data_IF_826664479673
#
_entry.id   IF_826664479673
#
_cell.length_a   1.000
_cell.length_b   1.000
_cell.length_c   1.000
_cell.angle_alpha   90.00
_cell.angle_beta   90.00
_cell.angle_gamma   90.00
#
_symmetry.space_group_name_H-M   'P 1'
#
loop_
_entity.id
_entity.type
_entity.pdbx_description
1 polymer ?
#
# COMPACT_ATOMS: atom_id res chain seq x y z
N UNK A 1 -8.15 14.95 7.52
CA UNK A 1 -7.52 15.02 6.14
C UNK A 1 -6.19 14.25 6.02
N UNK A 2 -6.21 14.09 5.14
CA UNK A 2 -4.93 13.19 4.23
C UNK A 2 -3.75 13.53 5.14
N UNK A 3 -4.04 13.73 5.58
CA UNK A 3 -2.81 14.51 7.27
C UNK A 3 -2.27 13.06 8.16
N UNK A 4 -3.50 12.19 8.03
CA UNK A 4 -2.68 11.11 9.29
C UNK A 4 -1.26 10.89 9.50
N UNK A 5 -1.26 10.73 8.13
CA UNK A 5 0.74 9.73 7.92
C UNK A 5 1.75 11.73 7.88
N UNK A 6 0.87 12.91 8.23
CA UNK A 6 1.56 13.95 7.79
C UNK A 6 2.00 14.38 9.51
N UNK A 7 1.20 14.11 10.66
CA UNK A 7 1.11 14.67 11.85
C UNK A 7 2.49 13.37 12.60
N UNK A 8 3.04 12.52 11.43
CA UNK A 8 3.96 11.79 12.42
C UNK A 8 5.24 12.50 11.90
N UNK A 9 6.68 12.42 11.95
CA UNK A 9 8.11 12.51 11.58
C UNK A 9 8.36 11.44 10.16
N UNK A 10 7.82 9.84 10.96
CA UNK A 10 7.93 9.03 9.69
C UNK A 10 7.11 9.52 8.48
N UNK A 11 5.72 9.37 9.36
CA UNK A 11 5.39 9.96 8.11
C UNK A 11 5.00 10.57 7.05
N UNK A 12 6.11 11.72 7.50
CA UNK A 12 6.84 12.66 6.46
C UNK A 12 7.44 11.88 5.09
N UNK A 13 8.22 11.24 5.88
CA UNK A 13 9.09 10.82 5.19
C UNK A 13 8.18 9.45 3.84
N UNK A 14 7.53 9.38 4.29
CA UNK A 14 6.57 8.73 3.00
C UNK A 14 5.90 8.71 2.55
N UNK A 15 5.27 10.17 3.08
CA UNK A 15 4.46 11.21 2.32
C UNK A 15 5.20 11.97 1.18
N UNK A 16 6.46 12.27 1.34
CA UNK A 16 6.83 13.11 0.62
C UNK A 16 6.95 12.02 -0.79
N UNK A 17 7.63 10.56 -0.18
CA UNK A 17 7.95 9.44 -1.28
C UNK A 17 6.76 9.47 -2.05
N UNK A 18 5.25 9.10 -1.46
CA UNK A 18 4.34 8.71 -2.19
C UNK A 18 3.59 9.76 -3.25
N UNK A 19 3.90 11.36 -3.16
CA UNK A 19 3.70 12.18 -4.09
C UNK A 19 4.52 12.41 -4.83
N UNK A 20 5.52 12.18 -4.97
CA UNK A 20 6.40 12.20 -5.98
C UNK A 20 5.99 11.09 -6.51
N UNK A 21 6.29 10.06 -6.64
CA UNK A 21 5.22 8.84 -6.93
C UNK A 21 4.30 9.37 -7.53
N UNK A 22 3.47 9.36 -7.13
CA UNK A 22 2.18 10.10 -7.72
C UNK A 22 2.26 11.25 -8.90
N UNK A 23 3.51 11.96 -9.13
CA UNK A 23 3.61 12.91 -10.06
C UNK A 23 4.03 12.11 -11.10
N UNK A 24 4.86 11.12 -11.08
CA UNK A 24 5.66 11.03 -11.89
C UNK A 24 5.06 9.24 -12.70
N UNK A 25 4.52 8.88 -11.74
CA UNK A 25 4.07 7.58 -12.41
C UNK A 25 2.26 7.74 -13.11
N UNK A 26 1.79 8.38 -12.39
CA UNK A 26 0.66 8.61 -13.25
C UNK A 26 -0.07 7.02 -12.65
N UNK A 27 0.33 6.01 -12.35
CA UNK A 27 -0.80 5.05 -12.62
C UNK A 27 -1.09 4.46 -11.32
N UNK A 28 -0.80 5.51 -10.13
CA UNK A 28 -1.67 5.41 -9.08
C UNK A 28 -1.86 6.83 -8.47
N UNK A 29 -3.13 7.47 -7.97
CA UNK A 29 -3.03 8.83 -7.74
C UNK A 29 -3.15 8.46 -5.71
N UNK A 30 -2.46 9.15 -5.09
CA UNK A 30 -2.17 9.13 -3.91
C UNK A 30 -2.99 10.60 -3.27
N UNK A 31 -3.97 10.01 -2.93
CA UNK A 31 -5.24 11.27 -2.44
C UNK A 31 -4.48 11.27 -0.76
N UNK A 32 -3.74 10.29 -0.09
CA UNK A 32 -3.57 10.80 1.21
C UNK A 32 -5.00 10.46 2.46
N UNK A 33 -5.99 9.75 1.71
CA UNK A 33 -7.19 9.08 2.34
C UNK A 33 -7.02 7.75 2.35
N UNK A 34 -6.85 7.47 3.93
CA UNK A 34 -6.57 6.15 4.41
C UNK A 34 -8.07 5.27 4.04
N UNK A 35 -8.43 4.18 3.79
CA UNK A 35 -9.83 3.56 3.31
C UNK A 35 -9.97 2.12 4.01
N UNK A 36 -8.52 2.37 4.94
CA UNK A 36 -8.72 0.71 5.71
C UNK A 36 -7.38 0.82 6.04
N UNK A 37 -7.61 -0.61 7.27
CA UNK A 37 -6.24 -0.70 7.90
C UNK A 37 -6.20 -2.44 7.80
N UNK A 38 -4.84 -2.64 7.47
CA UNK A 38 -4.38 -3.86 6.71
C UNK A 38 -3.44 -4.31 8.49
N UNK A 39 -3.18 -6.02 8.13
CA UNK A 39 -2.97 -6.59 9.35
C UNK A 39 -1.15 -7.29 8.01
N UNK A 40 -0.30 -6.90 8.92
CA UNK A 40 0.66 -7.58 8.36
C UNK A 40 0.63 -9.22 8.63
N UNK A 41 1.01 -9.71 7.52
CA UNK A 41 0.77 -11.48 8.04
C UNK A 41 1.80 -11.81 7.83
N UNK A 42 2.73 -11.34 6.79
CA UNK A 42 4.35 -12.10 6.80
C UNK A 42 5.16 -11.06 6.30
N UNK A 43 6.31 -10.90 7.37
CA UNK A 43 7.49 -9.92 6.38
C UNK A 43 9.06 -10.26 6.39
N UNK A 44 9.12 -11.28 5.18
CA UNK A 44 10.44 -11.69 5.17
C UNK A 44 11.48 -11.63 3.85
N UNK A 45 12.90 -11.50 4.28
CA UNK A 45 13.69 -11.53 3.43
C UNK A 45 13.60 -12.78 1.94
N UNK A 46 13.61 -11.77 0.87
CA UNK A 46 13.86 -13.10 0.10
C UNK A 46 14.54 -12.68 -0.69
N UNK A 47 15.84 -13.09 -0.57
CA UNK A 47 17.02 -12.95 -1.56
C UNK A 47 17.69 -11.81 -1.13
N UNK A 48 17.80 -10.19 -2.01
CA UNK A 48 17.53 -9.03 -1.42
C UNK A 48 17.00 -8.41 -1.32
N UNK A 49 15.66 -8.63 -1.45
CA UNK A 49 14.53 -8.09 -1.39
C UNK A 49 13.41 -8.74 -0.03
N UNK A 50 12.29 -8.19 0.13
CA UNK A 50 11.83 -8.83 1.17
C UNK A 50 10.25 -8.89 0.72
N UNK A 51 9.58 -9.86 0.94
CA UNK A 51 8.42 -10.10 0.76
C UNK A 51 7.30 -9.92 2.13
N UNK A 52 6.17 -8.68 1.44
CA UNK A 52 5.53 -8.32 2.63
C UNK A 52 4.17 -8.69 2.34
N UNK A 53 3.04 -9.61 3.22
CA UNK A 53 2.15 -10.20 3.19
C UNK A 53 1.00 -9.56 3.94
N UNK A 54 -0.10 -9.00 3.37
CA UNK A 54 -1.08 -7.72 4.03
C UNK A 54 -2.31 -8.62 4.05
N UNK A 55 -2.74 -8.68 5.39
CA UNK A 55 -4.40 -9.13 5.16
C UNK A 55 -5.27 -8.06 4.72
N UNK A 56 -5.70 -7.61 4.07
CA UNK A 56 -6.57 -6.37 4.05
C UNK A 56 -8.56 -6.15 4.88
N UNK A 57 -9.01 -5.38 5.16
CA UNK A 57 -10.37 -5.27 5.69
C UNK A 57 -11.33 -6.11 4.57
N UNK A 58 -12.36 -7.06 4.83
CA UNK A 58 -12.91 -7.34 3.83
C UNK A 58 -13.61 -6.37 2.19
N UNK A 59 -13.81 -4.86 3.27
CA UNK A 59 -14.60 -4.48 2.08
C UNK A 59 -13.33 -3.52 1.46
N UNK A 60 -12.04 -3.29 1.19
CA UNK A 60 -11.70 -3.57 0.45
C UNK A 60 -10.85 -4.34 -0.53
N UNK A 61 -11.02 -5.85 -0.50
CA UNK A 61 -10.84 -7.05 -1.02
C UNK A 61 -10.71 -6.42 -2.84
N UNK A 62 -11.83 -6.03 -2.82
CA UNK A 62 -12.13 -6.11 -4.05
C UNK A 62 -11.50 -5.20 -5.13
N UNK A 63 -10.81 -4.11 -4.55
CA UNK A 63 -9.85 -2.82 -5.14
C UNK A 63 -8.64 -3.45 -5.31
N UNK A 64 -8.16 -4.79 -4.51
CA UNK A 64 -7.34 -5.29 -4.79
C UNK A 64 -6.60 -6.30 -5.50
N UNK A 65 -5.88 -5.89 -6.61
CA UNK A 65 -6.07 -6.87 -8.01
C UNK A 65 -4.23 -7.05 -8.12
N UNK A 66 -3.74 -8.03 -8.82
CA UNK A 66 -2.83 -9.00 -8.94
C UNK A 66 -2.08 -8.06 -9.85
N UNK A 67 -0.95 -7.47 -9.82
CA UNK A 67 -0.04 -6.23 -10.71
C UNK A 67 -0.93 -4.90 -10.41
N UNK A 68 -1.64 -4.78 -9.71
CA UNK A 68 -2.31 -3.19 -9.23
C UNK A 68 -1.48 -2.72 -8.40
N UNK A 69 -2.48 -1.58 -8.06
CA UNK A 69 -1.42 -0.31 -6.93
C UNK A 69 -1.49 -0.24 -5.87
N UNK A 70 -1.36 -0.41 -4.75
CA UNK A 70 -2.07 0.20 -3.63
C UNK A 70 -0.82 1.04 -2.42
N UNK A 71 -1.50 1.47 -1.70
CA UNK A 71 -0.58 2.36 -1.14
C UNK A 71 -0.87 1.96 0.22
N UNK A 72 0.12 1.32 1.33
CA UNK A 72 0.44 1.04 2.44
C UNK A 72 1.78 2.06 3.02
N UNK A 73 0.85 2.48 4.12
CA UNK A 73 1.64 3.69 4.86
C UNK A 73 1.92 5.07 4.48
N UNK A 74 1.38 4.90 2.79
CA UNK A 74 1.92 6.43 2.60
C UNK A 74 2.58 5.81 1.21
N UNK A 75 3.32 4.96 1.07
CA UNK A 75 3.94 4.29 0.22
C UNK A 75 3.46 3.40 -1.52
N UNK A 76 3.32 4.08 -2.15
CA UNK A 76 2.61 3.21 -3.12
C UNK A 76 3.40 2.00 -3.75
N UNK A 77 2.72 1.11 -3.79
CA UNK A 77 3.20 -0.21 -4.32
C UNK A 77 2.48 -1.27 -5.01
N UNK A 78 3.16 -2.09 -5.70
CA UNK A 78 2.52 -2.84 -6.59
C UNK A 78 2.31 -4.38 -6.13
N UNK A 79 0.80 -4.72 -6.34
CA UNK A 79 0.99 -6.19 -5.88
C UNK A 79 1.30 -7.05 -6.43
N UNK A 80 1.61 -8.09 -5.84
CA UNK A 80 2.33 -8.98 -6.78
C UNK A 80 1.82 -10.40 -6.86
N UNK A 81 1.00 -10.84 -5.81
CA UNK A 81 -0.05 -12.09 -5.94
C UNK A 81 -1.39 -11.53 -4.68
N UNK A 82 -2.41 -11.86 -4.95
CA UNK A 82 -3.44 -11.62 -4.10
C UNK A 82 -4.66 -13.19 -4.40
N UNK A 83 -4.59 -13.01 -2.85
CA UNK A 83 -5.86 -14.29 -2.49
C UNK A 83 -6.34 -13.86 -1.97
N UNK A 84 -7.98 -13.98 -1.87
CA UNK A 84 -8.96 -13.43 -1.07
C UNK A 84 -9.21 -11.66 -0.80
N UNK A 85 -8.57 -12.31 0.73
CA UNK A 85 -8.14 -10.98 1.73
C UNK A 85 -6.73 -10.36 1.52
N UNK A 86 -5.82 -11.70 1.26
CA UNK A 86 -4.59 -11.23 1.47
C UNK A 86 -3.59 -10.64 0.56
N UNK A 87 -2.83 -10.08 -0.26
CA UNK A 87 -2.29 -9.76 -0.79
C UNK A 87 -0.75 -9.59 -0.27
N UNK A 88 0.72 -9.78 -1.58
CA UNK A 88 2.03 -9.62 -1.60
C UNK A 88 2.69 -8.37 -2.26
N UNK A 89 3.38 -8.08 -1.79
CA UNK A 89 4.41 -6.93 -2.42
C UNK A 89 5.70 -7.64 -2.23
N UNK A 90 6.73 -7.65 -3.43
CA UNK A 90 7.93 -7.48 -3.13
C UNK A 90 8.44 -6.02 -2.93
N UNK A 91 9.06 -5.54 -2.01
CA UNK A 91 9.52 -4.73 -1.54
C UNK A 91 11.45 -4.56 -1.94
N UNK A 92 11.73 -3.85 -2.94
CA UNK A 92 13.13 -4.29 -3.47
C UNK A 92 13.93 -3.38 -2.07
N UNK A 93 14.99 -3.39 -1.93
CA UNK A 93 15.67 -3.08 -1.05
C UNK A 93 15.98 -1.54 -0.66
N UNK A 94 16.03 -0.85 -2.03
CA UNK A 94 15.81 0.68 -1.75
C UNK A 94 14.61 1.04 -0.90
N UNK A 95 13.63 0.52 -1.48
CA UNK A 95 11.91 1.01 -0.94
C UNK A 95 12.18 0.65 0.83
N UNK A 96 12.67 -0.68 1.18
CA UNK A 96 12.67 -1.11 2.61
C UNK A 96 13.73 0.01 3.03
N UNK A 97 14.64 0.40 2.78
CA UNK A 97 15.62 1.76 3.30
C UNK A 97 15.60 2.55 3.65
N UNK A 98 14.65 3.46 2.99
CA UNK A 98 13.95 4.90 2.96
C UNK A 98 12.56 5.27 3.19
N UNK A 99 11.70 4.06 3.57
CA UNK A 99 10.51 4.57 4.02
C UNK A 99 10.57 3.58 5.28
N UNK A 100 9.44 4.06 6.32
CA UNK A 100 9.28 3.27 7.45
C UNK A 100 8.99 2.43 6.97
N UNK A 101 8.73 1.19 5.95
CA UNK A 101 8.53 -0.34 5.77
C UNK A 101 9.13 -1.15 6.49
N UNK A 102 10.49 -0.59 6.35
CA UNK A 102 11.34 -1.66 7.24
C UNK A 102 10.87 -1.82 8.61
N UNK A 103 10.04 -1.35 9.50
CA UNK A 103 10.16 -1.45 10.59
C UNK A 103 8.29 -2.68 10.46
N UNK A 104 7.90 -2.97 9.66
CA UNK A 104 7.03 -4.12 9.83
C UNK A 104 7.62 -5.30 9.78
N UNK A 105 6.57 -6.28 10.99
CA UNK A 105 6.39 -7.32 11.39
C UNK A 105 5.23 -8.18 11.20
N UNK A 106 4.95 -9.22 11.41
CA UNK A 106 3.93 -9.91 11.78
C UNK A 106 3.67 -9.36 12.43
N UNK A 107 1.86 -9.00 12.82
CA UNK A 107 0.74 -8.66 13.70
C UNK A 107 0.79 -6.73 13.57
N UNK A 108 1.74 -6.30 12.46
CA UNK A 108 1.70 -4.96 12.33
C UNK A 108 0.54 -4.44 11.53
N UNK A 109 0.30 -3.38 12.28
CA UNK A 109 -0.82 -2.56 11.31
C UNK A 109 -0.44 -1.58 10.58
N UNK A 110 -1.19 -1.38 8.90
CA UNK A 110 -0.76 -0.63 8.07
C UNK A 110 -1.80 0.24 7.82
N UNK A 111 -2.09 1.42 7.27
CA UNK A 111 -2.95 2.44 7.04
C UNK A 111 -3.13 1.52 5.30
N UNK A 112 -3.94 1.14 4.97
CA UNK A 112 -3.81 0.85 3.25
C UNK A 112 -4.99 2.26 2.71
N UNK A 113 -4.69 2.42 1.12
CA UNK A 113 -5.22 3.55 0.23
C UNK A 113 -5.47 2.23 -1.02
N UNK A 114 -6.77 2.03 -1.27
CA UNK A 114 -6.76 1.88 -2.79
C UNK A 114 -6.77 2.40 -3.87
N UNK A 115 -6.40 2.30 -5.02
CA UNK A 115 -6.01 2.77 -6.15
C UNK A 115 -7.57 3.67 -6.93
N UNK A 116 -7.60 5.27 -6.68
CA UNK A 116 -8.97 5.67 -7.39
C UNK A 116 -9.48 5.09 -8.47
N UNK A 117 -8.76 4.43 -9.42
CA UNK A 117 -8.65 4.19 -10.92
C UNK A 117 -9.72 3.07 -10.60
N UNK A 118 -8.99 1.87 -9.99
CA UNK A 118 -10.07 0.92 -9.17
C UNK A 118 -11.46 1.02 -8.67
N UNK A 119 -11.36 2.21 -7.72
CA UNK A 119 -12.47 2.71 -7.80
C UNK A 119 -13.85 2.89 -8.52
N UNK A 120 -13.15 3.83 -9.38
CA UNK A 120 -14.15 4.30 -10.09
C UNK A 120 -14.57 2.88 -11.17
N UNK A 121 -13.73 2.25 -11.64
CA UNK A 121 -14.19 1.47 -12.65
C UNK A 121 -14.89 -0.22 -11.65
N UNK A 122 -14.77 -0.04 -10.50
CA UNK A 122 -15.83 -1.12 -9.90
C UNK A 122 -17.70 -0.28 -9.81
N UNK A 123 -17.54 1.28 -9.83
CA UNK A 123 -18.45 1.68 -9.78
C UNK A 123 -19.32 1.67 -11.37
N UNK A 124 -18.63 1.78 -11.76
CA UNK A 124 -18.80 1.92 -13.55
C UNK A 124 -19.38 0.36 -13.44
N UNK A 125 -19.14 -0.75 -13.42
CA UNK A 125 -19.54 -1.70 -13.40
C UNK A 125 -20.79 -1.87 -12.41
N UNK A 126 -21.36 -1.81 -11.91
CA UNK A 126 -22.35 -1.90 -11.01
C UNK A 126 -23.80 -1.03 -11.49
N UNK A 127 -24.62 -1.48 -11.72
CA UNK A 127 -25.96 -0.92 -12.32
C UNK A 127 -26.26 0.09 -11.53
#
# INVERSE_FOLDING_TARGET
NCTVGLDVLDGEVNLEKAMRLSDFIGGHLVSGHVDGVGEVVKFEPIGESHELVIKAPKALAKYIARKGSITVDGVSLTTNKVKGRTFSINLIPHTVEVTTLKRLHPGATVNLEVDLIARYVERMLKP
#
